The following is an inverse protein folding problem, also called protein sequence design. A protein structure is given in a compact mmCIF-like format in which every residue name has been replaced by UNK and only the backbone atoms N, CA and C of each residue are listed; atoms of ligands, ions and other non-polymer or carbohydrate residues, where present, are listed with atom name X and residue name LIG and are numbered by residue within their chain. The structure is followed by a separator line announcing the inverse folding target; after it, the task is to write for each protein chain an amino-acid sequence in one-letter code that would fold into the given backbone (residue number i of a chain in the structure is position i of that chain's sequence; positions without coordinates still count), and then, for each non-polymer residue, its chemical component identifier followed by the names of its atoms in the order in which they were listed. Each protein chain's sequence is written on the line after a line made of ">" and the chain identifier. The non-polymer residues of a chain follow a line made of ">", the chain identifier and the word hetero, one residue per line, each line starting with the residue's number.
data_IF_555562068884
#
_entry.id   IF_555562068884
#
_cell.length_a   1.000
_cell.length_b   1.000
_cell.length_c   1.000
_cell.angle_alpha   90.00
_cell.angle_beta   90.00
_cell.angle_gamma   90.00
#
_symmetry.space_group_name_H-M   'P 1'
#
loop_
_entity.id
_entity.type
_entity.pdbx_description
1 polymer ?
#
# COMPACT_ATOMS: atom_id res chain seq x y z
N UNK A 1 -71.20 59.61 9.44
CA UNK A 1 -70.36 58.98 10.39
C UNK A 1 -70.86 57.34 10.72
N UNK A 2 -70.82 56.27 10.02
CA UNK A 2 -71.59 55.33 10.02
C UNK A 2 -71.03 53.96 10.95
N UNK A 3 -71.76 53.59 11.22
CA UNK A 3 -71.59 52.25 12.77
C UNK A 3 -71.82 50.82 11.77
N UNK A 4 -70.81 50.11 12.46
CA UNK A 4 -71.21 48.30 12.62
C UNK A 4 -69.68 47.99 12.62
N UNK A 5 -69.15 46.77 13.11
CA UNK A 5 -69.88 45.85 14.42
C UNK A 5 -68.70 44.70 14.33
N UNK A 6 -68.26 44.01 15.41
CA UNK A 6 -67.76 43.35 15.88
C UNK A 6 -67.96 41.98 14.90
N UNK A 7 -66.89 41.23 14.61
CA UNK A 7 -66.58 39.91 13.82
C UNK A 7 -65.85 39.24 14.38
N UNK A 8 -65.61 38.26 15.50
CA UNK A 8 -65.36 36.91 15.48
C UNK A 8 -64.94 35.76 14.34
N UNK A 9 -63.56 35.90 13.91
CA UNK A 9 -63.20 34.63 13.56
C UNK A 9 -62.02 33.68 13.51
N UNK A 10 -62.69 32.77 14.36
CA UNK A 10 -61.73 31.67 14.62
C UNK A 10 -61.17 31.09 13.72
N UNK A 11 -59.68 31.26 13.92
CA UNK A 11 -58.70 30.53 13.28
C UNK A 11 -58.38 29.00 13.88
N UNK A 12 -58.89 28.05 12.74
CA UNK A 12 -58.71 26.44 13.35
C UNK A 12 -57.55 26.11 13.13
N UNK A 13 -56.96 25.95 14.65
CA UNK A 13 -55.57 25.12 14.76
C UNK A 13 -55.55 23.83 13.87
N UNK A 14 -54.09 24.24 12.58
CA UNK A 14 -53.91 23.71 11.76
C UNK A 14 -52.94 22.38 13.07
N UNK A 15 -53.40 21.38 12.42
CA UNK A 15 -53.15 20.11 12.91
C UNK A 15 -51.76 20.16 12.41
N UNK A 16 -50.64 20.36 13.23
CA UNK A 16 -49.19 19.95 12.48
C UNK A 16 -49.21 18.10 12.29
N UNK A 17 -49.27 17.88 11.25
CA UNK A 17 -48.69 16.26 11.02
C UNK A 17 -47.66 15.77 11.35
N UNK A 18 -47.56 15.73 12.80
CA UNK A 18 -45.87 15.06 12.80
C UNK A 18 -45.15 14.27 12.04
N UNK A 19 -44.64 14.17 11.22
CA UNK A 19 -43.92 12.96 10.31
C UNK A 19 -43.94 11.45 10.39
N UNK A 20 -44.83 10.95 9.86
CA UNK A 20 -45.19 9.38 9.56
C UNK A 20 -44.15 8.93 10.03
N UNK A 21 -43.34 8.53 10.96
CA UNK A 21 -42.49 7.41 11.17
C UNK A 21 -42.35 6.39 10.44
N UNK A 22 -42.28 6.26 9.13
CA UNK A 22 -42.90 5.43 8.32
C UNK A 22 -42.28 3.51 8.99
N UNK A 23 -43.34 3.11 9.90
CA UNK A 23 -42.92 2.01 10.34
C UNK A 23 -42.29 0.57 9.66
N UNK A 24 -41.32 0.41 9.89
CA UNK A 24 -40.67 -0.22 8.96
C UNK A 24 -41.16 -1.38 9.19
N UNK A 25 -41.83 -2.01 7.98
CA UNK A 25 -42.15 -3.76 7.98
C UNK A 25 -41.61 -4.56 8.68
N UNK A 26 -41.44 -5.20 9.44
CA UNK A 26 -40.65 -6.68 9.99
C UNK A 26 -41.59 -7.66 9.14
N UNK A 27 -40.16 -8.24 8.54
CA UNK A 27 -41.30 -10.12 8.01
C UNK A 27 -40.38 -10.73 8.66
N UNK A 28 -40.74 -11.88 9.40
CA UNK A 28 -40.31 -13.25 10.30
C UNK A 28 -39.37 -14.15 9.01
N UNK A 29 -40.73 -14.09 7.68
CA UNK A 29 -39.52 -14.82 6.99
C UNK A 29 -40.20 -14.57 5.46
N UNK A 30 -39.16 -14.68 4.53
CA UNK A 30 -39.70 -14.20 3.04
C UNK A 30 -39.31 -14.84 2.27
N UNK A 31 -39.90 -15.54 1.12
CA UNK A 31 -39.02 -16.44 0.19
C UNK A 31 -39.70 -15.34 -1.30
N UNK A 32 -38.79 -15.37 -2.14
CA UNK A 32 -38.80 -14.92 -3.35
C UNK A 32 -38.08 -16.09 -4.79
N UNK A 33 -39.06 -15.35 -5.72
CA UNK A 33 -38.31 -16.44 -7.08
C UNK A 33 -37.61 -15.83 -7.73
N UNK A 34 -37.86 -14.09 -7.67
CA UNK A 34 -37.33 -12.95 -8.08
C UNK A 34 -38.19 -11.95 -7.58
N UNK A 35 -37.81 -10.70 -6.93
CA UNK A 35 -38.45 -9.81 -6.83
C UNK A 35 -39.12 -8.82 -7.54
N UNK A 36 -40.82 -9.05 -7.60
CA UNK A 36 -41.53 -8.80 -6.23
C UNK A 36 -42.73 -10.22 -6.41
N UNK A 37 -42.03 -11.14 -7.36
CA UNK A 37 -42.77 -12.63 -7.05
C UNK A 37 -41.86 -13.87 -6.08
N UNK A 38 -42.66 -13.01 -4.90
CA UNK A 38 -42.54 -13.58 -3.48
C UNK A 38 -43.52 -13.00 -2.10
N UNK A 39 -43.13 -13.48 -1.59
CA UNK A 39 -44.18 -13.66 0.01
C UNK A 39 -44.50 -12.21 0.04
N UNK A 40 -43.66 -11.19 0.05
CA UNK A 40 -43.38 -9.28 0.73
C UNK A 40 -44.32 -8.68 -1.04
N UNK A 41 -44.10 -9.77 -2.21
CA UNK A 41 -44.50 -8.66 -2.96
C UNK A 41 -43.83 -7.75 -3.91
N UNK A 42 -44.99 -6.41 -3.84
CA UNK A 42 -44.26 -5.06 -4.35
C UNK A 42 -43.29 -4.39 -2.73
N UNK A 43 -44.28 -4.57 -1.91
CA UNK A 43 -43.99 -4.41 -0.11
C UNK A 43 -42.42 -5.09 -0.23
N UNK A 44 -41.98 -5.09 -0.52
CA UNK A 44 -40.47 -6.54 -0.38
C UNK A 44 -39.29 -5.07 -0.28
N UNK A 45 -39.58 -4.09 -0.75
CA UNK A 45 -38.63 -2.41 -0.58
C UNK A 45 -38.52 -1.84 0.12
N UNK A 46 -39.56 -2.00 1.06
CA UNK A 46 -40.22 -1.30 2.31
C UNK A 46 -39.89 -2.00 3.38
N UNK A 47 -39.83 -3.43 3.44
CA UNK A 47 -40.13 -4.61 4.30
C UNK A 47 -38.32 -4.88 4.53
N UNK A 48 -38.02 -5.08 5.80
CA UNK A 48 -36.89 -5.69 6.77
C UNK A 48 -37.32 -7.35 7.10
N UNK A 49 -36.25 -7.67 6.41
CA UNK A 49 -36.67 -9.63 6.81
C UNK A 49 -35.85 -9.88 7.64
N UNK A 50 -36.00 -11.05 8.68
CA UNK A 50 -35.13 -12.03 9.82
C UNK A 50 -34.89 -12.90 9.00
N UNK A 51 -35.32 -13.73 8.15
CA UNK A 51 -35.28 -14.80 7.21
C UNK A 51 -35.57 -14.23 5.64
N UNK A 52 -34.60 -14.24 4.90
CA UNK A 52 -35.09 -14.11 3.77
C UNK A 52 -34.01 -15.33 2.38
N UNK A 53 -34.66 -15.76 1.42
CA UNK A 53 -34.74 -16.98 0.82
C UNK A 53 -35.14 -16.77 -0.50
N UNK A 54 -33.83 -16.42 -1.67
CA UNK A 54 -34.63 -15.64 -2.68
C UNK A 54 -33.85 -16.96 -3.77
N UNK A 55 -34.86 -17.64 -4.43
CA UNK A 55 -34.03 -18.61 -5.13
C UNK A 55 -32.83 -17.76 -6.32
N UNK A 56 -33.47 -16.72 -7.12
CA UNK A 56 -32.74 -16.01 -8.27
C UNK A 56 -32.14 -14.81 -7.42
N UNK A 57 -32.93 -13.88 -7.35
CA UNK A 57 -32.48 -12.56 -6.93
C UNK A 57 -34.08 -11.42 -5.59
N UNK A 58 -32.99 -11.54 -5.23
CA UNK A 58 -33.80 -10.25 -4.05
C UNK A 58 -33.55 -8.86 -4.12
N UNK A 59 -34.57 -7.75 -3.83
CA UNK A 59 -34.84 -6.85 -3.33
C UNK A 59 -35.88 -6.91 -2.35
N UNK A 60 -34.68 -6.13 -1.12
CA UNK A 60 -35.89 -5.52 0.09
C UNK A 60 -35.53 -4.37 0.82
N UNK A 61 -35.84 -4.06 1.97
CA UNK A 61 -35.87 -2.70 2.99
C UNK A 61 -34.67 -2.80 3.53
N UNK A 62 -34.22 -3.75 4.28
CA UNK A 62 -33.31 -4.10 4.73
C UNK A 62 -33.26 -5.98 5.48
N UNK A 63 -32.06 -6.12 6.25
CA UNK A 63 -31.80 -7.71 6.85
C UNK A 63 -31.87 -7.40 8.10
N UNK A 64 -32.37 -8.06 9.20
CA UNK A 64 -32.35 -8.11 10.51
C UNK A 64 -31.85 -10.05 10.48
N UNK A 65 -31.28 -10.52 10.36
CA UNK A 65 -30.81 -12.21 10.40
C UNK A 65 -30.10 -12.82 9.09
N UNK A 66 -30.89 -13.63 8.24
CA UNK A 66 -30.21 -14.45 7.00
C UNK A 66 -30.95 -14.12 5.59
N UNK A 67 -30.16 -13.45 4.98
CA UNK A 67 -30.54 -13.56 3.79
C UNK A 67 -29.16 -14.46 2.77
N UNK A 68 -30.01 -15.63 1.69
CA UNK A 68 -29.64 -16.15 1.07
C UNK A 68 -30.67 -16.07 -0.08
N UNK A 69 -28.86 -15.87 -1.85
CA UNK A 69 -29.84 -16.00 -2.92
C UNK A 69 -28.84 -16.82 -3.95
N UNK A 70 -29.50 -17.58 -4.97
CA UNK A 70 -28.84 -18.06 -6.04
C UNK A 70 -28.11 -17.49 -7.00
N UNK A 71 -28.46 -16.55 -6.78
CA UNK A 71 -27.96 -15.13 -7.63
C UNK A 71 -27.70 -13.69 -7.14
N UNK A 72 -28.43 -13.16 -7.09
CA UNK A 72 -28.06 -11.76 -6.28
C UNK A 72 -29.05 -11.17 -4.94
N UNK A 73 -28.57 -10.44 -4.00
CA UNK A 73 -29.55 -9.65 -3.25
C UNK A 73 -28.69 -8.27 -2.83
N UNK A 74 -29.78 -7.40 -2.47
CA UNK A 74 -29.64 -6.17 -2.96
C UNK A 74 -30.95 -5.95 -1.57
N UNK A 75 -30.50 -4.89 -0.89
CA UNK A 75 -30.81 -4.45 0.24
C UNK A 75 -30.91 -2.30 0.26
N UNK A 76 -31.92 -1.82 0.64
CA UNK A 76 -32.14 -0.38 0.15
C UNK A 76 -32.28 0.39 1.59
N UNK A 77 -31.88 -0.31 2.84
CA UNK A 77 -31.39 -0.34 3.97
C UNK A 77 -29.77 -1.14 4.55
N UNK A 78 -30.05 -0.92 5.89
CA UNK A 78 -28.93 -1.79 6.43
C UNK A 78 -29.21 -2.98 6.41
N UNK A 79 -28.06 -3.77 6.45
CA UNK A 79 -28.02 -5.02 6.92
C UNK A 79 -27.13 -5.29 8.25
N UNK A 80 -27.92 -6.07 8.89
CA UNK A 80 -27.35 -6.89 10.32
C UNK A 80 -27.86 -8.52 10.02
N UNK A 81 -26.31 -9.10 10.28
CA UNK A 81 -26.60 -10.10 10.06
C UNK A 81 -25.84 -10.81 9.01
N UNK A 82 -26.15 -12.11 8.23
CA UNK A 82 -25.41 -12.74 7.27
C UNK A 82 -26.17 -12.83 5.83
N UNK A 83 -25.33 -12.34 4.82
CA UNK A 83 -26.11 -12.00 3.66
C UNK A 83 -24.97 -13.42 3.01
N UNK A 84 -25.59 -13.91 2.18
CA UNK A 84 -25.13 -14.94 1.03
C UNK A 84 -25.80 -14.77 -0.25
N UNK A 85 -24.58 -14.84 -1.59
CA UNK A 85 -25.41 -15.04 -3.14
C UNK A 85 -24.12 -15.58 -3.14
N UNK A 86 -25.28 -15.97 -4.91
CA UNK A 86 -23.94 -16.66 -5.90
C UNK A 86 -22.80 -15.55 -6.67
N UNK A 87 -23.97 -14.79 -6.96
CA UNK A 87 -23.11 -13.66 -7.66
C UNK A 87 -22.72 -12.24 -7.06
N UNK A 88 -24.22 -11.98 -6.34
CA UNK A 88 -23.91 -10.10 -5.73
C UNK A 88 -24.64 -10.16 -4.60
N UNK A 89 -24.17 -9.29 -3.51
CA UNK A 89 -24.43 -8.77 -2.08
C UNK A 89 -24.37 -6.62 -3.05
N UNK A 90 -25.84 -6.10 -2.73
CA UNK A 90 -25.68 -4.56 -2.79
C UNK A 90 -26.35 -4.20 -1.81
N UNK A 91 -25.68 -4.01 -0.57
CA UNK A 91 -26.54 -3.16 0.70
C UNK A 91 -26.38 -1.49 -0.11
N UNK A 92 -27.23 -0.67 0.37
CA UNK A 92 -27.44 0.56 0.03
C UNK A 92 -27.66 1.44 1.19
N UNK A 93 -27.18 1.06 2.64
CA UNK A 93 -27.26 1.01 4.05
C UNK A 93 -25.64 0.89 4.82
N UNK A 94 -25.53 0.89 5.52
CA UNK A 94 -24.70 -0.03 6.48
C UNK A 94 -24.44 -1.54 6.56
N UNK A 95 -23.57 -2.28 6.12
CA UNK A 95 -23.62 -3.83 6.67
C UNK A 95 -23.12 -4.06 7.96
N UNK A 96 -23.74 -4.47 8.96
CA UNK A 96 -22.43 -5.07 9.88
C UNK A 96 -23.19 -6.62 10.27
N UNK A 97 -22.01 -7.16 9.87
CA UNK A 97 -22.17 -8.90 9.83
C UNK A 97 -20.95 -9.55 8.99
N UNK A 98 -21.68 -10.46 8.13
CA UNK A 98 -20.97 -11.22 6.83
C UNK A 98 -21.17 -11.22 5.49
N UNK A 99 -20.91 -10.72 4.84
CA UNK A 99 -21.22 -10.36 3.21
C UNK A 99 -21.04 -11.60 2.32
N UNK A 100 -21.31 -12.49 1.58
CA UNK A 100 -20.33 -13.23 0.67
C UNK A 100 -21.06 -13.48 -0.38
N UNK A 101 -20.09 -13.23 -1.25
CA UNK A 101 -20.67 -13.67 -2.40
C UNK A 101 -19.72 -14.10 -3.67
N UNK A 102 -20.13 -15.05 -5.07
CA UNK A 102 -19.13 -15.30 -5.67
C UNK A 102 -18.14 -14.45 -6.72
N UNK A 103 -19.20 -12.94 -7.23
CA UNK A 103 -18.49 -12.05 -7.72
C UNK A 103 -17.87 -10.92 -6.95
N UNK A 104 -18.95 -10.36 -6.11
CA UNK A 104 -18.89 -8.83 -5.67
C UNK A 104 -20.15 -8.52 -3.88
N UNK A 105 -19.19 -8.30 -3.36
CA UNK A 105 -20.43 -7.30 -2.51
C UNK A 105 -20.03 -5.69 -2.40
N UNK A 106 -21.03 -4.93 -2.28
CA UNK A 106 -20.63 -3.78 -2.07
C UNK A 106 -21.76 -3.18 -0.95
N UNK A 107 -21.17 -1.97 -0.35
CA UNK A 107 -21.90 -1.10 0.78
C UNK A 107 -21.81 0.44 0.35
N UNK A 108 -22.73 1.36 0.46
CA UNK A 108 -22.79 2.34 -0.01
C UNK A 108 -22.33 3.15 1.10
N UNK A 109 -22.71 2.19 2.27
CA UNK A 109 -22.11 3.44 3.61
C UNK A 109 -21.14 1.75 4.54
N UNK A 110 -21.27 2.34 5.59
CA UNK A 110 -19.81 1.72 6.44
C UNK A 110 -20.02 -0.24 6.34
N UNK A 111 -19.02 -0.51 6.27
CA UNK A 111 -19.35 -2.27 6.75
C UNK A 111 -18.26 -2.10 8.34
N UNK A 112 -19.14 -3.14 9.07
CA UNK A 112 -18.21 -3.83 9.79
C UNK A 112 -18.72 -4.88 10.48
N UNK A 113 -17.41 -5.70 10.00
CA UNK A 113 -17.66 -6.98 10.05
C UNK A 113 -16.67 -7.28 8.55
N UNK A 114 -17.31 -8.48 8.06
CA UNK A 114 -16.53 -9.10 6.71
C UNK A 114 -17.04 -9.23 5.55
N UNK A 115 -16.18 -8.76 4.60
CA UNK A 115 -17.04 -9.38 3.26
C UNK A 115 -16.02 -9.88 2.18
N UNK A 116 -16.66 -11.15 1.90
CA UNK A 116 -15.53 -12.03 1.24
C UNK A 116 -16.33 -12.33 -0.43
N UNK A 117 -15.58 -11.98 -1.46
CA UNK A 117 -15.84 -12.38 -2.79
C UNK A 117 -14.76 -13.06 -3.48
N UNK A 118 -15.17 -13.35 -4.91
CA UNK A 118 -14.86 -13.70 -5.50
C UNK A 118 -14.38 -12.97 -6.62
N UNK A 119 -14.19 -12.05 -6.69
CA UNK A 119 -13.80 -10.63 -7.39
C UNK A 119 -13.63 -9.88 -6.85
N UNK A 120 -14.65 -8.61 -6.05
CA UNK A 120 -14.56 -7.35 -5.75
C UNK A 120 -15.42 -7.20 -4.11
N UNK A 121 -14.89 -6.54 -3.50
CA UNK A 121 -15.17 -5.95 -2.27
C UNK A 121 -15.34 -4.58 -2.06
N UNK A 122 -15.84 -3.41 -2.12
CA UNK A 122 -16.17 -2.34 -2.25
C UNK A 122 -17.11 -1.77 -0.63
N UNK A 123 -16.47 -0.82 -0.47
CA UNK A 123 -17.38 0.28 1.14
C UNK A 123 -16.84 1.26 0.69
N UNK A 124 -18.26 2.09 0.03
CA UNK A 124 -17.88 3.65 -0.31
C UNK A 124 -17.79 4.82 0.89
N UNK A 125 -17.46 4.21 2.17
CA UNK A 125 -17.35 4.55 3.41
C UNK A 125 -16.13 4.17 4.40
N UNK A 126 -16.44 3.66 5.45
CA UNK A 126 -15.45 3.30 6.81
C UNK A 126 -15.63 1.66 6.88
N UNK A 127 -14.63 1.05 6.76
CA UNK A 127 -14.50 -0.53 6.97
C UNK A 127 -13.71 -0.68 8.45
N UNK A 128 -14.50 -1.09 9.18
CA UNK A 128 -14.12 -1.77 10.80
C UNK A 128 -14.50 -3.39 11.04
N UNK A 129 -12.97 -4.41 9.97
CA UNK A 129 -13.12 -5.22 10.04
C UNK A 129 -12.02 -5.65 8.51
N UNK A 130 -13.27 -7.05 8.20
CA UNK A 130 -12.08 -7.73 7.05
C UNK A 130 -12.55 -7.57 5.37
N UNK A 131 -11.89 -7.63 4.81
CA UNK A 131 -12.40 -7.63 3.09
C UNK A 131 -11.65 -8.30 2.53
N UNK A 132 -11.78 -9.81 1.96
CA UNK A 132 -11.19 -10.75 1.33
C UNK A 132 -11.63 -10.71 -0.07
N UNK A 133 -10.86 -10.76 -0.98
CA UNK A 133 -11.57 -10.63 -2.63
C UNK A 133 -10.32 -11.60 -3.73
N UNK A 134 -10.76 -12.08 -5.05
CA UNK A 134 -10.05 -12.61 -5.45
C UNK A 134 -9.17 -11.71 -6.40
N UNK A 135 -10.11 -10.45 -6.31
CA UNK A 135 -9.28 -9.29 -7.23
C UNK A 135 -8.76 -8.14 -6.23
N UNK A 136 -10.27 -7.29 -5.99
CA UNK A 136 -9.58 -5.58 -5.54
C UNK A 136 -10.59 -6.00 -4.24
N UNK A 137 -10.24 -5.06 -3.00
CA UNK A 137 -10.92 -4.57 -1.92
C UNK A 137 -10.68 -2.98 -2.01
N UNK A 138 -12.06 -2.20 -1.88
CA UNK A 138 -12.27 -0.86 -2.16
C UNK A 138 -13.14 -0.45 -0.75
N UNK A 139 -11.98 0.79 -0.04
CA UNK A 139 -12.80 1.27 0.70
C UNK A 139 -12.31 3.24 0.91
N UNK A 140 -13.70 3.75 0.25
CA UNK A 140 -13.43 5.10 0.40
C UNK A 140 -12.70 5.46 1.81
N UNK A 141 -13.60 5.19 2.54
CA UNK A 141 -13.43 5.87 3.63
C UNK A 141 -12.36 5.18 4.52
N UNK A 142 -12.14 4.98 5.94
CA UNK A 142 -10.56 4.31 6.99
C UNK A 142 -11.42 3.32 6.87
N UNK A 143 -10.32 2.38 6.39
CA UNK A 143 -9.95 0.91 7.16
C UNK A 143 -9.42 0.72 8.72
N UNK A 144 -9.99 0.23 9.33
CA UNK A 144 -9.67 -0.70 10.60
C UNK A 144 -9.86 -1.81 10.60
N UNK A 145 -8.75 -2.30 9.99
CA UNK A 145 -8.30 -4.38 9.92
C UNK A 145 -7.46 -4.65 9.05
N UNK A 146 -8.58 -5.78 8.47
CA UNK A 146 -7.66 -6.40 7.48
C UNK A 146 -8.13 -6.22 6.16
N UNK A 147 -7.43 -5.95 4.78
CA UNK A 147 -7.98 -6.54 3.35
C UNK A 147 -6.71 -7.09 3.04
N UNK A 148 -7.36 -8.14 1.83
CA UNK A 148 -6.17 -9.13 1.40
C UNK A 148 -7.22 -9.60 0.10
N UNK A 149 -6.29 -9.81 -1.09
CA UNK A 149 -6.76 -9.93 -2.39
C UNK A 149 -5.51 -10.07 -3.18
N UNK A 150 -6.02 -11.14 -4.01
CA UNK A 150 -5.09 -11.26 -5.22
C UNK A 150 -4.65 -9.96 -6.06
N UNK A 151 -5.14 -9.32 -6.30
CA UNK A 151 -4.76 -8.08 -7.42
C UNK A 151 -4.19 -6.73 -6.07
N UNK A 152 -5.14 -6.03 -6.16
CA UNK A 152 -4.83 -4.57 -5.75
C UNK A 152 -5.91 -4.14 -4.02
N UNK A 153 -5.33 -3.60 -2.83
CA UNK A 153 -5.99 -2.97 -2.04
C UNK A 153 -6.34 -1.52 -2.11
N UNK A 154 -7.43 -0.95 -2.62
CA UNK A 154 -7.36 0.54 -2.18
C UNK A 154 -7.98 1.05 -1.26
N UNK A 155 -7.81 1.92 -0.37
CA UNK A 155 -8.59 2.91 0.68
C UNK A 155 -7.82 4.53 0.48
N UNK A 156 -8.99 4.80 -0.01
CA UNK A 156 -8.56 6.59 0.21
C UNK A 156 -8.77 7.05 1.26
N UNK A 157 -9.03 7.36 2.31
CA UNK A 157 -9.01 7.44 4.01
C UNK A 157 -7.76 6.40 4.77
N UNK A 158 -7.70 6.48 5.67
CA UNK A 158 -6.93 6.30 6.62
C UNK A 158 -6.96 4.17 6.73
N UNK A 159 -5.72 4.02 6.93
CA UNK A 159 -5.57 2.54 7.04
C UNK A 159 -5.13 1.69 8.53
N UNK A 160 -5.57 1.68 9.22
CA UNK A 160 -4.94 0.89 10.77
C UNK A 160 -4.96 -0.41 10.92
N UNK A 161 -3.95 -1.47 10.61
CA UNK A 161 -4.12 -2.85 10.24
C UNK A 161 -3.03 -3.02 8.95
N UNK A 162 -3.69 -4.64 8.52
CA UNK A 162 -2.73 -5.03 7.28
C UNK A 162 -3.42 -5.04 6.12
N UNK A 163 -2.91 -4.56 4.85
CA UNK A 163 -2.91 -4.59 3.55
C UNK A 163 -2.30 -5.75 2.92
N UNK A 164 -2.44 -6.92 2.78
CA UNK A 164 -2.11 -8.13 1.69
C UNK A 164 -2.47 -8.24 0.27
N UNK A 165 -1.72 -7.93 -1.00
CA UNK A 165 -2.25 -8.07 -2.35
C UNK A 165 -1.15 -8.91 -2.84
N UNK A 166 -1.33 -9.36 -4.06
CA UNK A 166 -0.72 -9.98 -5.22
C UNK A 166 0.05 -9.09 -5.94
N UNK A 167 -0.39 -7.38 -5.82
CA UNK A 167 0.09 -6.71 -6.81
C UNK A 167 0.31 -5.03 -6.21
N UNK A 168 -1.05 -4.75 -5.19
CA UNK A 168 -0.66 -3.34 -5.17
C UNK A 168 -1.49 -3.08 -3.60
N UNK A 169 -0.79 -2.32 -2.98
CA UNK A 169 -1.70 -1.76 -1.69
C UNK A 169 -1.57 -0.22 -1.85
N UNK A 170 -2.41 0.87 -2.03
CA UNK A 170 -3.01 2.14 -1.72
C UNK A 170 -3.46 2.39 -0.77
N UNK A 171 -2.87 3.51 0.32
CA UNK A 171 -3.56 3.86 1.08
C UNK A 171 -3.32 5.27 0.73
N UNK A 172 -4.41 6.23 0.23
CA UNK A 172 -4.28 7.70 -0.26
C UNK A 172 -4.30 8.48 1.14
N UNK A 173 -4.14 8.39 2.52
CA UNK A 173 -4.46 8.53 3.70
C UNK A 173 -3.00 8.11 4.80
N UNK A 174 -3.23 8.16 5.71
CA UNK A 174 -2.07 7.54 6.39
C UNK A 174 -1.97 5.99 7.06
N UNK A 175 -1.27 5.17 6.42
CA UNK A 175 -1.16 3.75 6.73
C UNK A 175 -0.61 3.51 8.02
N UNK A 176 -1.25 2.56 9.27
CA UNK A 176 -0.43 2.30 10.34
C UNK A 176 -0.49 0.67 10.45
N UNK A 177 0.36 0.10 10.15
CA UNK A 177 0.26 -1.46 9.99
C UNK A 177 1.33 -2.19 9.09
N UNK A 178 0.89 -3.16 8.59
CA UNK A 178 1.63 -3.52 7.65
C UNK A 178 1.12 -3.31 6.27
N UNK A 179 2.10 -2.85 4.97
CA UNK A 179 1.40 -3.60 3.39
C UNK A 179 2.40 -4.71 2.59
N UNK A 180 1.88 -5.41 2.45
CA UNK A 180 2.28 -6.34 2.34
C UNK A 180 2.37 -6.61 0.91
N UNK A 181 2.53 -6.13 -0.56
CA UNK A 181 2.60 -6.65 -2.22
C UNK A 181 3.74 -7.35 -2.80
N UNK A 182 3.40 -7.92 -3.68
CA UNK A 182 4.15 -8.51 -5.02
C UNK A 182 5.33 -7.33 -5.56
N UNK A 183 4.26 -6.04 -5.88
CA UNK A 183 5.04 -5.28 -6.08
C UNK A 183 5.20 -3.99 -6.09
N UNK A 184 3.71 -3.12 -5.70
CA UNK A 184 3.50 -1.91 -5.43
C UNK A 184 3.24 -1.54 -4.08
N UNK A 185 3.50 -0.92 -2.88
CA UNK A 185 2.72 -0.25 -1.76
C UNK A 185 3.18 1.28 -1.97
N UNK A 186 1.91 1.98 -1.60
CA UNK A 186 1.66 3.61 -1.42
C UNK A 186 1.03 3.63 -0.22
N UNK A 187 2.30 4.72 0.70
CA UNK A 187 1.12 5.52 1.75
C UNK A 187 1.18 7.27 1.51
N UNK A 188 0.45 7.74 1.68
CA UNK A 188 1.21 9.48 1.98
C UNK A 188 1.60 9.27 3.33
N UNK A 189 0.82 9.25 4.40
CA UNK A 189 2.00 8.58 5.45
C UNK A 189 2.12 7.74 6.58
N UNK A 190 3.51 7.08 6.26
CA UNK A 190 3.38 5.41 6.87
C UNK A 190 4.25 5.35 8.08
N UNK A 191 3.44 4.93 9.22
CA UNK A 191 3.53 4.15 10.49
C UNK A 191 3.20 3.07 10.75
N UNK A 192 4.44 2.12 10.41
CA UNK A 192 4.28 0.57 10.27
C UNK A 192 5.53 0.33 9.28
N UNK A 193 5.22 -0.73 8.57
CA UNK A 193 6.37 -1.92 7.56
C UNK A 193 5.74 -1.61 6.36
N UNK A 194 6.61 -1.55 4.88
CA UNK A 194 5.60 -1.78 3.89
C UNK A 194 6.96 -3.10 3.15
N UNK A 195 6.46 -3.34 2.24
CA UNK A 195 6.91 -5.04 2.10
C UNK A 195 6.96 -4.83 0.41
N UNK A 196 7.94 -4.97 -0.28
CA UNK A 196 7.29 -4.92 -1.78
C UNK A 196 8.08 -4.86 -2.72
N UNK A 197 8.62 -5.19 -4.23
CA UNK A 197 9.76 -4.27 -4.98
C UNK A 197 9.61 -3.21 -5.01
N UNK A 198 8.58 -2.08 -4.81
CA UNK A 198 8.66 -0.64 -5.05
C UNK A 198 8.00 -0.40 -3.72
N UNK A 199 8.23 0.89 -2.64
CA UNK A 199 7.74 0.68 -1.80
C UNK A 199 7.47 2.65 -2.03
N UNK A 200 6.69 3.37 -1.71
CA UNK A 200 6.15 4.80 -1.87
C UNK A 200 5.58 5.27 -0.41
N UNK A 201 6.42 6.17 -0.52
CA UNK A 201 5.88 7.21 1.13
C UNK A 201 5.88 8.63 0.61
N UNK A 202 5.03 9.79 1.11
CA UNK A 202 5.55 10.85 1.16
C UNK A 202 6.43 11.26 2.32
N UNK A 203 5.61 10.53 3.64
CA UNK A 203 6.48 10.32 4.97
C UNK A 203 6.51 9.26 5.32
N UNK A 204 7.77 9.10 6.56
CA UNK A 204 7.46 8.14 7.12
C UNK A 204 7.53 8.58 9.06
N UNK A 205 7.01 8.33 9.84
CA UNK A 205 7.11 8.65 10.85
C UNK A 205 7.17 7.80 11.95
N UNK A 206 6.89 6.27 11.67
CA UNK A 206 7.92 5.13 12.60
C UNK A 206 7.81 3.89 11.48
N UNK A 207 9.00 3.42 10.85
CA UNK A 207 8.51 2.84 10.10
C UNK A 207 9.91 2.22 9.12
N UNK A 208 9.21 0.90 8.13
CA UNK A 208 10.63 0.66 7.29
C UNK A 208 9.07 0.17 6.25
N UNK A 209 10.08 1.31 5.03
CA UNK A 209 9.58 0.42 3.69
C UNK A 209 10.74 -0.64 3.42
N UNK A 210 10.37 -1.95 2.99
CA UNK A 210 11.45 -2.81 2.54
C UNK A 210 11.19 -3.22 1.09
N UNK A 211 12.44 -2.97 0.56
CA UNK A 211 11.84 -3.13 -1.38
C UNK A 211 13.00 -2.76 -2.34
N UNK A 212 13.15 -3.32 -3.26
CA UNK A 212 14.41 -2.95 -4.25
C UNK A 212 14.42 -1.25 -4.19
N UNK A 213 13.45 -0.78 -4.44
CA UNK A 213 12.63 0.51 -4.77
C UNK A 213 12.18 1.21 -3.29
N UNK A 214 12.64 2.11 -2.70
CA UNK A 214 12.03 2.54 -1.72
C UNK A 214 11.95 4.00 -1.56
N UNK A 215 11.36 4.74 -1.87
CA UNK A 215 10.95 6.01 -2.04
C UNK A 215 10.52 6.82 -1.03
N UNK A 216 10.86 7.90 -0.04
CA UNK A 216 10.29 8.60 0.80
C UNK A 216 10.73 9.64 0.99
N UNK A 217 9.62 10.46 0.03
CA UNK A 217 10.38 11.59 -0.22
C UNK A 217 10.51 13.45 1.30
N UNK A 218 9.65 12.53 2.61
CA UNK A 218 10.29 13.42 3.39
C UNK A 218 11.31 12.71 4.27
N UNK A 219 11.76 11.66 3.99
CA UNK A 219 12.65 11.15 4.54
C UNK A 219 14.17 11.25 4.32
N UNK A 220 14.74 10.10 4.12
CA UNK A 220 16.66 9.66 3.93
C UNK A 220 16.94 9.75 2.99
N UNK A 221 16.97 11.22 2.03
CA UNK A 221 17.49 11.47 0.79
C UNK A 221 18.81 12.21 0.67
N UNK A 222 19.68 11.60 0.46
CA UNK A 222 20.61 12.13 0.64
C UNK A 222 22.03 11.89 -1.17
N UNK A 223 22.60 12.97 -1.26
CA UNK A 223 23.59 13.04 -2.70
C UNK A 223 25.18 12.77 -1.88
N UNK A 224 25.50 11.48 -2.00
CA UNK A 224 26.98 11.36 -2.00
C UNK A 224 28.08 12.10 -3.06
N UNK A 225 29.25 12.90 -2.47
CA UNK A 225 30.23 13.34 -3.99
C UNK A 225 31.78 12.51 -3.03
N UNK A 226 32.21 11.82 -3.55
CA UNK A 226 33.05 11.13 -3.03
C UNK A 226 34.25 10.30 -3.59
N UNK A 227 34.82 9.25 -3.41
CA UNK A 227 35.97 8.47 -3.55
C UNK A 227 36.15 7.07 -2.80
N UNK A 228 37.15 5.85 -3.57
CA UNK A 228 37.39 4.71 -2.87
C UNK A 228 38.90 4.79 -3.44
N UNK A 229 39.03 3.23 -3.23
CA UNK A 229 40.36 2.45 -3.73
C UNK A 229 40.14 2.18 -4.99
N UNK A 230 39.47 2.14 -5.18
CA UNK A 230 38.67 1.35 -6.87
C UNK A 230 37.92 2.48 -7.81
N UNK A 231 37.48 3.28 -7.06
CA UNK A 231 36.91 4.37 -8.04
C UNK A 231 36.94 5.86 -7.52
N UNK A 232 37.92 6.55 -8.01
CA UNK A 232 38.08 7.75 -7.15
C UNK A 232 37.46 8.89 -7.36
N UNK A 233 36.44 9.31 -8.40
CA UNK A 233 35.44 9.60 -8.53
C UNK A 233 34.03 8.77 -8.08
N UNK A 234 33.02 9.44 -7.48
CA UNK A 234 32.15 8.00 -7.01
C UNK A 234 31.17 9.45 -6.77
N UNK A 235 29.89 9.35 -7.61
CA UNK A 235 28.32 9.81 -7.31
C UNK A 235 27.26 9.32 -6.58
N UNK A 236 26.59 8.87 -5.28
CA UNK A 236 25.93 8.04 -5.01
C UNK A 236 24.47 8.91 -4.76
N UNK A 237 22.97 8.25 -4.94
CA UNK A 237 22.30 8.69 -4.32
C UNK A 237 21.36 7.48 -3.51
N UNK A 238 21.04 8.29 -2.38
CA UNK A 238 20.43 7.53 -1.21
C UNK A 238 18.64 7.82 -0.92
N UNK A 239 17.84 6.86 -1.37
CA UNK A 239 16.56 7.19 -0.96
C UNK A 239 16.23 6.10 0.14
N UNK A 240 15.24 6.72 1.08
CA UNK A 240 14.30 5.95 2.00
C UNK A 240 13.99 6.08 3.43
N UNK A 241 14.47 5.21 4.37
CA UNK A 241 14.77 5.76 5.67
C UNK A 241 16.04 5.30 6.23
N UNK A 242 16.60 6.31 7.28
CA UNK A 242 17.57 5.85 8.10
C UNK A 242 17.87 4.26 8.50
N UNK A 243 16.59 3.88 8.82
CA UNK A 243 16.81 2.35 9.06
C UNK A 243 17.19 1.31 8.09
N UNK A 244 16.67 2.23 6.58
CA UNK A 244 16.82 1.23 5.64
C UNK A 244 16.80 2.03 4.30
N UNK A 245 17.66 2.09 3.22
CA UNK A 245 17.63 2.69 1.90
C UNK A 245 18.31 1.90 0.97
N UNK A 246 17.54 2.30 0.02
CA UNK A 246 18.77 2.06 -1.27
C UNK A 246 19.51 2.87 -1.51
N UNK A 247 20.71 2.84 -2.70
CA UNK A 247 21.62 3.10 -2.84
C UNK A 247 22.03 2.80 -4.12
N UNK A 248 21.97 4.22 -5.01
CA UNK A 248 22.01 3.98 -6.52
C UNK A 248 23.72 4.60 -6.57
N UNK A 249 24.79 4.20 -7.24
CA UNK A 249 26.28 4.92 -7.74
C UNK A 249 26.62 5.11 -8.53
N UNK A 250 27.44 5.82 -9.15
CA UNK A 250 28.32 5.58 -10.04
C UNK A 250 28.87 6.55 -9.85
N UNK A 251 30.65 6.03 -10.54
CA UNK A 251 31.98 6.06 -10.12
C UNK A 251 32.94 5.76 -11.20
N UNK A 252 34.36 6.49 -11.12
CA UNK A 252 35.20 6.12 -11.98
C UNK A 252 36.34 6.22 -11.75
N UNK A 253 37.59 5.44 -12.29
CA UNK A 253 38.66 5.82 -12.00
C UNK A 253 39.60 5.77 -13.35
N UNK A 254 40.99 6.86 -13.34
CA UNK A 254 41.45 6.73 -14.32
C UNK A 254 42.62 5.66 -13.69
N UNK A 255 43.41 4.67 -14.53
CA UNK A 255 44.51 3.85 -13.93
C UNK A 255 44.75 3.04 -14.96
N UNK A 256 46.64 3.90 -14.95
CA UNK A 256 47.60 3.46 -16.01
C UNK A 256 47.32 3.71 -17.02
N UNK A 257 46.32 4.88 -17.18
CA UNK A 257 46.47 5.44 -18.91
C UNK A 257 44.92 5.06 -19.35
N UNK A 258 43.81 3.98 -18.78
CA UNK A 258 42.54 3.11 -18.90
C UNK A 258 41.19 4.17 -18.05
N UNK A 259 40.57 4.29 -18.50
CA UNK A 259 38.98 4.38 -17.51
C UNK A 259 38.42 3.85 -17.50
N UNK A 260 38.32 3.19 -16.64
CA UNK A 260 37.16 2.40 -15.91
C UNK A 260 36.25 3.22 -14.59
N UNK A 261 35.14 2.37 -15.05
CA UNK A 261 33.53 3.13 -14.69
C UNK A 261 32.83 1.90 -14.39
N UNK A 262 31.86 2.56 -13.37
CA UNK A 262 30.65 1.15 -13.36
C UNK A 262 29.68 2.22 -12.37
N UNK A 263 28.85 1.40 -12.83
CA UNK A 263 26.96 1.71 -11.69
C UNK A 263 27.22 0.88 -10.26
N UNK A 264 26.26 1.11 -9.38
CA UNK A 264 26.40 0.79 -8.42
C UNK A 264 25.07 0.37 -7.87
N UNK A 265 24.17 -0.63 -7.10
CA UNK A 265 23.54 -0.51 -6.74
C UNK A 265 23.72 -1.09 -5.44
N UNK A 266 23.23 -0.63 -4.02
CA UNK A 266 23.05 -1.17 -2.63
C UNK A 266 21.67 -0.95 -2.06
N UNK A 267 22.22 -1.46 -0.91
CA UNK A 267 20.93 -1.24 0.41
C UNK A 267 22.04 -0.96 1.91
N UNK A 268 21.34 0.07 2.32
CA UNK A 268 22.22 0.27 3.80
C UNK A 268 21.73 0.24 5.17
N UNK A 269 21.69 0.56 5.71
CA UNK A 269 21.28 0.80 7.44
C UNK A 269 22.04 2.25 8.01
N UNK A 270 21.50 3.24 8.81
CA UNK A 270 22.37 4.16 9.35
C UNK A 270 21.48 4.20 10.63
N UNK A 271 22.75 3.96 11.70
CA UNK A 271 22.90 3.67 13.58
C UNK A 271 23.35 5.03 13.97
N UNK A 272 22.50 5.79 14.36
CA UNK A 272 22.30 7.29 14.84
C UNK A 272 23.13 6.94 16.20
N UNK A 273 24.67 7.57 16.80
CA UNK A 273 25.40 7.34 17.66
C UNK A 273 25.54 8.37 18.24
N UNK A 274 25.33 9.43 17.89
CA UNK A 274 25.50 11.09 18.45
C UNK A 274 24.36 11.38 18.01
N UNK A 275 24.35 13.27 18.22
CA UNK A 275 23.38 14.24 17.99
C UNK A 275 23.62 14.54 16.02
N UNK A 276 25.31 14.19 16.02
CA UNK A 276 26.08 14.76 14.81
C UNK A 276 26.55 13.06 14.29
N UNK A 277 26.50 11.91 14.53
CA UNK A 277 27.86 11.24 14.58
C UNK A 277 26.64 10.01 14.08
N UNK A 278 26.68 9.58 13.00
CA UNK A 278 25.94 8.45 12.40
C UNK A 278 27.10 7.23 11.47
N UNK A 279 26.33 5.98 12.38
CA UNK A 279 27.14 4.74 11.66
C UNK A 279 26.96 4.22 10.35
N UNK A 280 26.87 3.87 9.18
CA UNK A 280 26.34 3.70 8.33
C UNK A 280 26.98 2.43 7.94
N UNK A 281 26.06 1.18 7.38
CA UNK A 281 26.46 -0.21 7.54
C UNK A 281 25.97 -0.37 6.05
N UNK A 282 26.76 -0.62 4.76
CA UNK A 282 26.09 -0.43 3.41
C UNK A 282 26.34 -1.56 2.35
N UNK A 283 25.95 -2.17 2.14
CA UNK A 283 25.80 -3.35 0.91
C UNK A 283 25.40 -3.04 -0.24
N UNK A 284 27.03 -2.59 -1.39
CA UNK A 284 26.62 -2.29 -2.76
C UNK A 284 27.19 -3.59 -3.87
N UNK A 285 26.99 -3.19 -5.02
CA UNK A 285 27.38 -4.18 -5.98
C UNK A 285 27.26 -3.04 -7.24
N UNK A 286 28.41 -3.43 -7.79
CA UNK A 286 29.04 -2.60 -8.82
C UNK A 286 29.84 -3.38 -9.75
N UNK A 287 28.92 -3.05 -11.44
CA UNK A 287 29.07 -3.31 -12.76
C UNK A 287 30.28 -2.36 -12.88
N UNK A 288 31.62 -2.74 -13.01
CA UNK A 288 32.81 -2.42 -13.64
C UNK A 288 33.23 -2.24 -15.08
N UNK A 289 33.41 -1.52 -15.71
CA UNK A 289 33.64 -1.15 -17.10
C UNK A 289 34.85 -0.92 -18.11
N UNK A 290 35.79 -1.57 -18.16
CA UNK A 290 37.12 -1.34 -18.29
C UNK A 290 37.39 -0.79 -20.27
N UNK A 291 38.19 0.35 -20.16
CA UNK A 291 38.87 0.09 -22.03
C UNK A 291 38.14 0.48 -22.60
N UNK A 292 36.13 0.58 -22.69
CA UNK A 292 35.26 0.92 -23.61
C UNK A 292 33.56 1.36 -22.79
N UNK A 293 33.06 1.45 -23.78
CA UNK A 293 31.64 1.74 -23.43
C UNK A 293 31.19 0.73 -22.67
N UNK A 294 31.02 -0.22 -23.01
CA UNK A 294 30.19 -1.43 -22.12
C UNK A 294 31.38 -2.65 -22.01
N UNK A 295 31.74 -3.55 -20.69
CA UNK A 295 31.87 -4.63 -20.58
C UNK A 295 30.71 -5.52 -20.44
N UNK A 296 31.36 -6.50 -21.99
CA UNK A 296 30.26 -7.66 -21.91
C UNK A 296 30.63 -9.24 -20.95
N UNK A 297 31.63 -8.81 -20.65
CA UNK A 297 31.90 -9.96 -19.54
C UNK A 297 31.54 -9.81 -18.09
N UNK A 298 31.81 -10.66 -17.29
CA UNK A 298 31.45 -10.93 -16.08
C UNK A 298 32.25 -9.61 -15.16
N UNK A 299 32.19 -8.37 -14.60
CA UNK A 299 33.05 -8.00 -13.97
C UNK A 299 32.51 -6.87 -12.70
N UNK A 300 32.10 -7.66 -11.58
CA UNK A 300 31.34 -7.34 -10.66
C UNK A 300 31.99 -6.87 -8.64
N UNK A 301 32.19 -5.64 -8.58
CA UNK A 301 32.52 -5.36 -7.46
C UNK A 301 31.50 -5.26 -6.10
N UNK A 302 31.41 -6.12 -5.58
CA UNK A 302 30.51 -6.41 -4.09
C UNK A 302 31.64 -5.60 -2.85
N UNK A 303 30.18 -5.16 -2.29
CA UNK A 303 31.46 -3.90 -1.25
C UNK A 303 31.00 -3.67 -0.13
N UNK A 304 30.85 -4.44 1.07
CA UNK A 304 30.71 -3.69 2.25
C UNK A 304 31.42 -3.15 2.99
N UNK A 305 30.39 -1.65 3.31
CA UNK A 305 31.23 -0.34 3.52
C UNK A 305 30.62 -0.23 5.21
N UNK A 306 31.63 0.18 6.04
CA UNK A 306 31.40 0.66 7.55
C UNK A 306 31.59 2.07 7.65
N UNK A 307 30.96 3.01 7.66
CA UNK A 307 31.08 4.58 7.23
C UNK A 307 30.68 5.19 8.78
N UNK A 308 31.87 6.15 9.05
CA UNK A 308 31.46 7.03 10.06
C UNK A 308 30.87 8.40 9.30
N UNK A 309 29.86 8.69 9.46
CA UNK A 309 29.00 10.27 9.22
C UNK A 309 29.25 11.18 9.85
N UNK A 310 29.86 12.84 9.90
CA UNK A 310 29.92 13.58 10.76
C UNK A 310 29.04 14.29 9.79
N UNK A 311 28.00 15.11 10.61
CA UNK A 311 27.00 16.01 9.79
C UNK A 311 27.51 17.36 10.69
N UNK A 312 28.08 18.36 9.11
CA UNK A 312 28.58 19.47 9.43
C UNK A 312 27.89 20.38 9.52
N UNK A 313 26.63 20.75 8.77
CA UNK A 313 25.20 21.49 9.24
C UNK A 313 24.19 20.57 9.14
N UNK A 314 22.82 21.31 9.22
CA UNK A 314 21.72 20.39 8.70
C UNK A 314 21.70 19.60 7.41
N UNK A 315 22.30 19.87 6.36
CA UNK A 315 22.17 19.81 4.89
C UNK A 315 23.38 18.88 4.58
N UNK A 316 25.17 19.83 5.08
CA UNK A 316 26.27 18.89 4.78
C UNK A 316 26.87 18.36 5.90
N UNK A 317 27.55 17.16 5.50
CA UNK A 317 28.58 16.21 6.16
C UNK A 317 29.92 15.97 5.54
N UNK A 318 30.37 15.03 6.23
CA UNK A 318 31.18 14.25 5.70
C UNK A 318 31.44 12.99 6.28
N UNK A 319 32.03 11.83 5.70
CA UNK A 319 31.96 10.61 5.78
C UNK A 319 32.96 9.88 5.10
N UNK A 320 33.89 8.91 6.14
CA UNK A 320 34.60 8.52 5.91
C UNK A 320 34.76 6.95 6.70
N UNK A 321 35.09 5.56 6.10
CA UNK A 321 34.63 4.35 6.67
C UNK A 321 36.26 3.38 5.87
N UNK A 322 35.82 2.03 5.92
CA UNK A 322 36.70 1.06 5.51
C UNK A 322 35.38 0.32 4.72
N UNK A 323 36.10 -0.57 3.57
CA UNK A 323 35.19 -1.66 3.20
C UNK A 323 35.91 -2.81 3.06
N UNK A 324 35.12 -3.64 2.88
CA UNK A 324 35.40 -5.22 2.21
C UNK A 324 35.09 -5.59 0.90
N UNK A 325 35.95 -5.74 0.40
CA UNK A 325 35.49 -5.85 -1.12
C UNK A 325 35.75 -7.01 -1.88
N UNK A 326 35.10 -7.34 -2.63
CA UNK A 326 34.93 -8.80 -3.66
C UNK A 326 34.87 -8.67 -4.88
N UNK A 327 35.61 -8.79 -5.85
CA UNK A 327 35.75 -8.29 -7.58
C UNK A 327 35.95 -10.11 -7.96
N UNK A 328 34.69 -9.89 -8.92
CA UNK A 328 34.33 -11.22 -9.58
C UNK A 328 34.52 -10.93 -10.87
N UNK A 329 35.87 -10.90 -11.66
CA UNK A 329 35.63 -10.65 -13.36
C UNK A 329 36.08 -11.73 -14.02
N UNK A 330 35.77 -11.80 -15.10
CA UNK A 330 36.35 -12.72 -16.59
C UNK A 330 37.19 -12.01 -17.41
N UNK A 331 37.60 -11.03 -16.80
CA UNK A 331 38.57 -9.64 -17.44
C UNK A 331 40.00 -10.16 -17.26
N UNK A 332 40.73 -10.60 -18.49
CA UNK A 332 42.43 -11.14 -18.55
C UNK A 332 43.24 -10.35 -18.31
N UNK A 333 44.31 -10.01 -18.09
CA UNK A 333 45.56 -9.11 -17.84
C UNK A 333 46.32 -9.64 -18.87
N UNK A 334 46.26 -10.42 -19.84
CA UNK A 334 47.03 -10.28 -21.08
C UNK A 334 47.35 -11.40 -21.86
N UNK A 335 47.19 -12.25 -21.83
CA UNK A 335 47.51 -14.03 -22.55
C UNK A 335 46.32 -14.46 -23.89
N UNK A 336 46.63 -13.66 -24.92
CA UNK A 336 45.65 -14.15 -25.95
C UNK A 336 45.56 -15.95 -26.27
N UNK A 337 46.17 -16.66 -26.32
CA UNK A 337 46.23 -17.78 -26.34
C UNK A 337 45.83 -19.08 -24.72
N UNK A 338 45.03 -18.59 -23.93
CA UNK A 338 44.37 -19.92 -23.03
C UNK A 338 42.70 -19.72 -23.42
N UNK A 339 42.61 -20.72 -24.02
CA UNK A 339 41.18 -20.95 -23.79
C UNK A 339 41.30 -21.62 -23.12
N UNK A 340 40.46 -20.97 -21.62
CA UNK A 340 39.86 -21.74 -20.46
C UNK A 340 38.34 -21.60 -20.16
N UNK A 341 38.14 -22.57 -19.81
CA UNK A 341 36.16 -22.95 -19.62
C UNK A 341 35.93 -21.59 -18.17
N UNK A 342 34.89 -21.39 -18.31
CA UNK A 342 34.65 -20.35 -17.21
C UNK A 342 35.15 -20.46 -15.64
N UNK A 343 36.33 -19.77 -15.87
CA UNK A 343 36.93 -19.68 -14.43
C UNK A 343 37.29 -18.40 -14.19
N UNK A 344 35.91 -17.74 -13.54
CA UNK A 344 36.08 -16.26 -13.28
C UNK A 344 36.88 -16.23 -11.81
N UNK A 345 38.18 -15.06 -12.03
CA UNK A 345 39.18 -14.62 -11.02
C UNK A 345 38.16 -13.72 -9.92
N UNK A 346 38.36 -14.36 -8.64
CA UNK A 346 37.65 -13.71 -7.45
C UNK A 346 39.25 -13.32 -6.90
N UNK A 347 39.04 -11.97 -6.34
CA UNK A 347 40.00 -11.14 -5.67
C UNK A 347 39.29 -10.26 -4.43
N UNK A 348 39.78 -10.80 -3.42
CA UNK A 348 39.11 -9.93 -1.82
C UNK A 348 40.19 -8.95 -1.44
N UNK A 349 39.76 -7.91 -1.04
CA UNK A 349 40.82 -6.98 -0.41
C UNK A 349 39.74 -5.91 0.30
N UNK A 350 40.59 -5.23 1.36
CA UNK A 350 39.92 -4.33 2.44
C UNK A 350 40.43 -2.70 1.71
N UNK A 351 39.50 -1.72 1.65
CA UNK A 351 39.02 -0.67 1.08
C UNK A 351 38.84 0.46 2.31
N UNK A 352 38.42 1.26 1.55
CA UNK A 352 38.05 2.40 2.01
C UNK A 352 37.17 3.57 1.52
N UNK A 353 36.27 4.28 2.12
CA UNK A 353 35.28 5.40 1.29
C UNK A 353 35.39 6.78 2.18
N UNK A 354 35.85 7.63 1.74
CA UNK A 354 35.20 9.00 1.95
C UNK A 354 34.61 9.87 1.04
N UNK A 355 34.38 11.15 1.12
CA UNK A 355 33.20 11.91 1.13
C UNK A 355 32.61 12.91 1.73
N UNK A 356 31.85 13.90 0.81
CA UNK A 356 31.23 14.84 1.27
C UNK A 356 29.16 14.25 0.80
N UNK A 357 28.75 14.35 1.98
CA UNK A 357 26.99 14.32 1.95
C UNK A 357 25.96 15.00 1.81
N UNK A 358 25.54 15.39 1.02
CA UNK A 358 24.38 16.70 1.23
C UNK A 358 22.78 16.12 1.34
N UNK A 359 21.99 16.06 2.55
CA UNK A 359 20.80 16.04 2.73
C UNK A 359 19.88 17.21 1.95
N UNK A 360 19.16 16.39 1.37
CA UNK A 360 18.05 17.02 -0.23
C UNK A 360 16.71 17.34 0.85
#
# INVERSE_FOLDING_TARGET
>A
MGVLAAGTTGMAKAQDQEPVEDSVRISPFHISLITPLGTNGLESWNTTNRISLNVFAGYSGGLKGLEVAGFANALKGDMDGIQIAGFCNNTLGSARGLEIAGYWNYNQKKLIGSQISGFANVALDTVDGIQASGFTNVAVGDVQGVQATGFANVTVGDTKGVQASGFANVTTGRHQGVQASGFVNYARSLSGVQVGVVNIADSVEKGIPIGFLSFVRHGYNVIQIGGNETLFGEISYKTGVRRFYNIFSAGSAFHSGTLRWGFGYGIGTLVPVGRRIDIGIEALSYHINEGGWFTNGLNSLSRLNLNLSFDLTNHLGIYAGGSLNVLVTDFDNGDPFEHHGWNPEVMGYAGFSTGLRVKL
#
